data_IF_584467661451
#
_entry.id   IF_584467661451
#
_cell.length_a   1.000
_cell.length_b   1.000
_cell.length_c   1.000
_cell.angle_alpha   90.00
_cell.angle_beta   90.00
_cell.angle_gamma   90.00
#
_symmetry.space_group_name_H-M   'P 1'
#
loop_
_entity.id
_entity.type
_entity.pdbx_description
1 polymer ?
#
# COMPACT_ATOMS: atom_id res chain seq x y z
N UNK A 1 -13.08 -1.53 20.05
CA UNK A 1 -13.32 -2.36 19.35
C UNK A 1 -13.60 -3.04 18.21
N UNK A 2 -15.08 -1.99 17.55
CA UNK A 2 -14.96 -2.56 16.64
C UNK A 2 -14.73 -1.77 15.29
N UNK A 3 -14.63 -0.79 15.69
CA UNK A 3 -14.05 0.58 14.68
C UNK A 3 -12.50 0.34 14.67
N UNK A 4 -11.74 -0.08 15.60
CA UNK A 4 -10.37 -0.38 15.71
C UNK A 4 -10.53 -1.74 14.70
N UNK A 5 -11.07 -2.80 14.56
CA UNK A 5 -11.17 -4.16 14.10
C UNK A 5 -11.07 -3.81 12.88
N UNK A 6 -12.33 -2.39 12.08
CA UNK A 6 -12.23 -2.46 10.86
C UNK A 6 -11.37 -1.43 10.47
N UNK A 7 -10.07 -0.52 11.09
CA UNK A 7 -9.23 0.24 10.69
C UNK A 7 -8.21 -1.35 10.49
N UNK A 8 -8.12 -1.82 11.01
CA UNK A 8 -6.82 -3.20 11.36
C UNK A 8 -7.15 -4.25 9.85
N UNK A 9 -8.57 -4.22 9.21
CA UNK A 9 -8.78 -5.10 8.39
C UNK A 9 -8.48 -4.18 7.30
N UNK A 10 -8.97 -3.34 7.38
CA UNK A 10 -9.17 -1.88 5.72
C UNK A 10 -7.02 -2.10 5.80
N UNK A 11 -6.08 -1.70 6.69
CA UNK A 11 -4.98 -1.61 6.88
C UNK A 11 -4.38 -3.28 5.95
N UNK A 12 -4.91 -4.72 6.47
CA UNK A 12 -4.66 -5.67 5.88
C UNK A 12 -4.95 -6.25 4.63
N UNK A 13 -6.56 -5.81 4.22
CA UNK A 13 -6.83 -5.87 2.58
C UNK A 13 -5.78 -4.95 1.78
N UNK A 14 -5.29 -4.22 2.20
CA UNK A 14 -4.86 -2.89 1.41
C UNK A 14 -3.59 -3.53 1.27
N UNK A 15 -2.55 -4.02 2.09
CA UNK A 15 -1.73 -4.79 2.06
C UNK A 15 -1.39 -6.19 1.61
N UNK A 16 -2.61 -6.64 1.52
CA UNK A 16 -2.76 -8.21 0.69
C UNK A 16 -2.67 -7.63 -0.88
N UNK A 17 -3.48 -6.41 -1.15
CA UNK A 17 -3.61 -5.99 -2.37
C UNK A 17 -2.34 -5.88 -3.19
N UNK A 18 -0.86 -5.16 -2.69
CA UNK A 18 0.17 -5.18 -2.84
C UNK A 18 0.60 -6.37 -3.16
N UNK A 19 0.57 -7.77 -3.22
CA UNK A 19 0.60 -8.83 -3.52
C UNK A 19 0.38 -9.31 -5.09
N UNK A 20 -0.48 -8.42 -5.75
CA UNK A 20 -1.00 -8.10 -6.88
C UNK A 20 0.19 -7.85 -7.70
N UNK A 21 1.39 -6.60 -7.20
CA UNK A 21 2.09 -6.00 -8.16
C UNK A 21 3.07 -6.98 -8.00
N UNK A 22 3.61 -7.66 -6.97
CA UNK A 22 4.64 -8.49 -6.47
C UNK A 22 4.34 -9.69 -8.14
N UNK A 23 2.83 -10.48 -7.69
CA UNK A 23 2.68 -11.68 -8.91
C UNK A 23 3.08 -10.92 -10.51
N UNK A 24 2.84 -9.76 -10.27
CA UNK A 24 2.72 -9.49 -12.22
C UNK A 24 3.79 -9.14 -12.31
N UNK A 25 4.44 -8.82 -11.70
CA UNK A 25 6.57 -8.58 -11.70
C UNK A 25 6.80 -9.76 -12.10
N UNK A 26 6.36 -11.19 -11.29
CA UNK A 26 7.42 -12.73 -11.22
C UNK A 26 6.85 -13.25 -12.02
N UNK A 27 5.46 -13.21 -12.05
CA UNK A 27 4.70 -14.30 -12.41
C UNK A 27 3.70 -13.99 -13.96
N UNK A 28 3.21 -15.26 -14.35
CA UNK A 28 2.50 -15.15 -15.21
C UNK A 28 0.85 -15.00 -15.48
N UNK A 29 0.70 -14.74 -13.89
CA UNK A 29 -0.78 -14.65 -13.27
C UNK A 29 -1.46 -13.02 -13.55
N UNK A 30 -2.85 -13.11 -14.37
CA UNK A 30 -3.08 -11.80 -14.58
C UNK A 30 -3.80 -11.15 -13.24
N UNK A 31 -3.68 -9.80 -13.12
CA UNK A 31 -2.78 -9.33 -11.92
C UNK A 31 -3.79 -7.78 -11.62
N UNK A 32 -4.45 -7.43 -12.99
CA UNK A 32 -5.36 -6.14 -13.36
C UNK A 32 -3.69 -5.06 -13.27
N UNK A 33 -2.51 -5.94 -14.26
CA UNK A 33 -1.28 -4.70 -14.63
C UNK A 33 -1.72 -5.09 -16.11
N UNK A 34 -1.43 -4.03 -16.70
CA UNK A 34 -1.43 -3.98 -18.19
C UNK A 34 0.12 -4.51 -18.58
N UNK A 35 0.90 -4.85 -19.32
CA UNK A 35 1.93 -5.12 -19.95
C UNK A 35 2.07 -3.74 -20.93
N UNK A 36 1.72 -2.24 -20.25
CA UNK A 36 2.64 -1.27 -20.82
C UNK A 36 4.08 -0.60 -20.27
N UNK A 37 4.85 0.19 -20.56
CA UNK A 37 5.62 0.83 -19.88
C UNK A 37 5.28 1.69 -18.81
N UNK A 38 5.74 2.02 -17.90
CA UNK A 38 5.88 3.08 -17.32
C UNK A 38 6.06 4.10 -17.45
N UNK A 39 5.36 5.33 -16.65
CA UNK A 39 5.12 6.61 -16.72
C UNK A 39 6.32 6.96 -17.36
N UNK A 40 7.45 6.87 -16.55
CA UNK A 40 8.84 7.53 -17.19
C UNK A 40 9.56 7.31 -18.37
N UNK A 41 9.09 6.32 -18.79
CA UNK A 41 9.91 5.81 -20.45
C UNK A 41 9.48 4.28 -21.07
N UNK A 42 9.53 3.96 -22.30
CA UNK A 42 9.05 2.96 -23.24
C UNK A 42 10.02 1.43 -22.53
N UNK A 43 10.72 1.80 -21.86
CA UNK A 43 11.65 0.32 -21.98
C UNK A 43 11.29 -0.38 -20.43
N UNK A 44 10.66 -0.25 -20.12
CA UNK A 44 10.59 -0.17 -18.42
C UNK A 44 9.09 -0.87 -18.28
N UNK A 45 9.11 -2.41 -18.31
CA UNK A 45 7.91 -2.93 -18.23
C UNK A 45 7.76 -3.50 -16.86
N UNK A 46 6.16 -3.94 -16.54
CA UNK A 46 6.66 -4.62 -15.15
C UNK A 46 7.15 -6.06 -14.73
N UNK A 47 7.57 -6.69 -15.81
CA UNK A 47 8.08 -7.97 -15.85
C UNK A 47 9.52 -8.05 -16.33
N UNK A 48 10.09 -6.73 -16.42
CA UNK A 48 11.61 -6.49 -16.81
C UNK A 48 12.49 -6.54 -15.71
N UNK A 49 13.36 -6.64 -15.37
CA UNK A 49 14.56 -6.21 -14.13
C UNK A 49 14.30 -4.94 -13.40
N UNK A 50 13.58 -3.92 -13.62
CA UNK A 50 13.29 -2.83 -13.13
C UNK A 50 12.02 -3.63 -12.38
N UNK A 51 10.79 -3.75 -13.10
CA UNK A 51 9.49 -4.31 -13.01
C UNK A 51 9.65 -5.43 -11.56
N UNK A 52 10.78 -6.32 -11.41
CA UNK A 52 10.95 -7.02 -10.59
C UNK A 52 11.72 -6.80 -9.35
N UNK A 53 12.62 -5.36 -9.54
CA UNK A 53 13.19 -4.65 -8.38
C UNK A 53 11.54 -3.99 -7.41
N UNK A 54 10.88 -3.37 -8.47
CA UNK A 54 9.29 -2.70 -8.05
C UNK A 54 8.21 -4.10 -7.29
N UNK A 55 8.92 -5.12 -8.12
CA UNK A 55 7.85 -6.31 -6.88
C UNK A 55 7.97 -7.01 -6.05
N UNK A 56 9.81 -6.26 -5.27
CA UNK A 56 10.32 -6.23 -4.29
C UNK A 56 9.47 -5.56 -2.84
N UNK A 57 9.49 -4.05 -3.90
CA UNK A 57 8.99 -2.98 -2.98
C UNK A 57 7.55 -2.96 -2.60
N UNK A 58 7.37 -3.57 -4.04
CA UNK A 58 5.54 -4.24 -3.59
C UNK A 58 5.02 -4.98 -2.21
N UNK A 59 5.42 -5.85 -2.45
CA UNK A 59 6.19 -7.24 -1.09
C UNK A 59 6.69 -6.42 0.69
N UNK A 60 7.45 -5.05 -0.20
CA UNK A 60 8.11 -4.45 1.35
C UNK A 60 6.76 -3.60 1.73
N UNK A 61 5.61 -2.89 1.15
CA UNK A 61 4.49 -2.60 1.36
C UNK A 61 3.94 -3.25 1.91
N UNK A 62 3.25 -4.31 1.25
CA UNK A 62 2.34 -5.43 1.90
C UNK A 62 2.78 -5.95 3.02
N UNK A 63 3.80 -6.44 3.45
CA UNK A 63 4.45 -6.89 4.77
C UNK A 63 4.23 -5.37 5.46
N UNK A 64 4.75 -4.47 5.04
CA UNK A 64 4.55 -3.03 6.19
C UNK A 64 2.90 -3.30 6.57
N UNK A 65 2.29 -3.18 5.94
CA UNK A 65 0.88 -2.93 6.29
C UNK A 65 0.14 -4.42 7.27
N UNK A 66 0.25 -5.31 6.77
CA UNK A 66 0.50 -6.31 7.87
C UNK A 66 0.80 -6.22 8.78
N UNK A 67 2.41 -6.04 9.26
CA UNK A 67 2.60 -5.57 10.64
C UNK A 67 1.85 -4.75 11.48
N UNK A 68 1.21 -3.30 10.14
CA UNK A 68 0.88 -2.55 11.04
C UNK A 68 -0.72 -2.86 11.37
N UNK A 69 -1.50 -3.96 10.81
CA UNK A 69 -2.43 -4.43 10.87
C UNK A 69 -2.81 -4.99 12.04
N UNK A 70 -1.83 -5.78 12.47
CA UNK A 70 -0.99 -6.66 13.44
C UNK A 70 -1.06 -5.59 14.83
N UNK A 71 -0.28 -4.77 14.75
CA UNK A 71 0.00 -4.03 15.53
C UNK A 71 -1.00 -3.06 16.14
N UNK A 72 -1.93 -2.58 15.10
CA UNK A 72 -3.70 -1.73 15.26
C UNK A 72 -4.10 -2.73 16.28
N UNK A 73 -4.48 -4.02 15.78
CA UNK A 73 -5.36 -5.17 16.24
C UNK A 73 -4.57 -6.02 17.90
N UNK A 74 -3.42 -5.48 18.37
CA UNK A 74 -3.02 -5.88 19.36
C UNK A 74 -2.67 -4.35 20.42
N UNK A 75 -3.23 -3.19 19.97
CA UNK A 75 -3.09 -2.08 20.30
C UNK A 75 -1.97 -1.57 20.67
N UNK A 76 -0.80 -2.02 20.06
CA UNK A 76 0.56 -1.16 19.81
C UNK A 76 0.68 0.28 18.75
N UNK A 77 1.01 1.21 19.28
CA UNK A 77 1.25 2.38 18.68
C UNK A 77 2.25 2.35 17.99
N UNK A 78 2.87 1.19 17.47
CA UNK A 78 3.83 0.74 16.28
C UNK A 78 3.32 0.36 14.86
N UNK A 79 2.15 0.47 15.37
CA UNK A 79 0.91 0.41 13.93
C UNK A 79 1.02 1.45 12.82
N UNK A 80 1.15 3.06 13.58
CA UNK A 80 1.89 4.23 12.71
C UNK A 80 2.69 4.34 12.22
N UNK A 81 3.98 3.77 12.67
CA UNK A 81 5.24 4.21 12.07
C UNK A 81 4.89 3.15 10.84
N UNK A 82 4.25 1.54 10.95
CA UNK A 82 4.23 0.80 9.90
C UNK A 82 3.21 1.18 8.95
N UNK A 83 2.26 1.55 9.05
CA UNK A 83 1.68 2.23 8.00
C UNK A 83 1.77 3.52 7.44
N UNK A 84 2.60 4.21 8.09
CA UNK A 84 3.90 5.56 7.23
C UNK A 84 4.62 4.82 6.79
N UNK A 85 5.34 4.00 7.13
CA UNK A 85 6.32 3.61 5.81
C UNK A 85 5.64 2.30 4.72
N UNK A 86 4.73 1.86 5.05
CA UNK A 86 4.16 1.31 3.71
C UNK A 86 3.10 2.03 3.13
N UNK A 87 2.45 2.97 3.38
CA UNK A 87 1.64 4.38 2.68
C UNK A 87 3.56 4.69 1.69
N UNK A 88 4.66 5.19 2.20
CA UNK A 88 5.16 5.53 1.48
C UNK A 88 5.94 4.58 0.34
N UNK A 89 6.08 3.64 1.21
CA UNK A 89 6.23 2.36 0.06
C UNK A 89 5.44 2.33 -1.12
N UNK A 90 4.08 2.03 -0.93
CA UNK A 90 2.97 2.00 -1.73
C UNK A 90 3.29 3.14 -2.86
N UNK A 91 3.07 4.46 -2.54
CA UNK A 91 3.18 5.75 -3.19
C UNK A 91 4.43 5.66 -4.37
N UNK A 92 5.55 5.24 -3.52
CA UNK A 92 6.95 4.89 -4.69
C UNK A 92 7.06 3.87 -5.32
N UNK A 93 6.14 2.80 -5.35
CA UNK A 93 6.23 1.75 -6.03
C UNK A 93 4.77 2.10 -7.31
N UNK A 94 3.91 2.68 -6.57
CA UNK A 94 2.53 2.80 -7.68
C UNK A 94 2.45 3.69 -8.53
N UNK A 95 3.28 4.85 -8.60
CA UNK A 95 3.64 6.20 -9.05
C UNK A 95 4.08 5.80 -10.66
N UNK A 96 5.06 5.08 -10.61
CA UNK A 96 5.69 4.48 -11.80
C UNK A 96 4.62 3.76 -13.17
N UNK A 97 4.11 3.22 -12.24
CA UNK A 97 3.10 2.40 -12.71
C UNK A 97 1.86 2.74 -13.18
N UNK A 98 1.37 4.47 -12.74
CA UNK A 98 -0.01 4.99 -12.95
C UNK A 98 -1.08 4.16 -13.88
N UNK A 99 -0.15 4.10 -15.21
CA UNK A 99 -0.82 4.29 -16.61
C UNK A 99 -0.80 2.68 -16.78
N UNK A 100 -0.89 2.09 -15.65
CA UNK A 100 -0.92 0.33 -16.33
C UNK A 100 -1.78 -0.52 -15.32
N UNK A 101 -1.73 0.37 -14.16
CA UNK A 101 -2.90 -0.17 -13.71
C UNK A 101 -4.61 0.11 -13.53
N UNK A 102 -4.88 -1.12 -12.93
CA UNK A 102 -6.64 -0.99 -12.82
C UNK A 102 -6.95 0.52 -12.00
N UNK A 103 -8.18 0.97 -11.64
CA UNK A 103 -8.70 2.04 -10.80
C UNK A 103 -8.48 1.77 -9.64
N UNK A 104 -8.89 0.38 -9.22
CA UNK A 104 -8.98 0.05 -8.05
C UNK A 104 -7.68 0.20 -6.99
N UNK A 105 -6.17 -0.05 -7.76
CA UNK A 105 -5.16 0.06 -7.81
C UNK A 105 -4.89 1.25 -7.12
N UNK A 106 -5.09 2.43 -7.77
CA UNK A 106 -5.41 4.12 -7.87
C UNK A 106 -5.70 4.41 -6.58
N UNK A 107 -7.18 3.85 -6.08
CA UNK A 107 -7.57 3.71 -4.40
C UNK A 107 -6.94 3.46 -3.67
N UNK A 108 -6.14 2.49 -3.64
CA UNK A 108 -5.09 2.07 -2.95
C UNK A 108 -4.07 3.42 -2.62
N UNK A 109 -3.84 4.18 -3.41
CA UNK A 109 -2.82 5.19 -3.65
C UNK A 109 -3.50 6.76 -3.08
N UNK A 110 -4.63 6.53 -3.34
CA UNK A 110 -5.43 7.66 -1.70
C UNK A 110 -5.44 7.34 -0.68
N UNK A 111 -5.75 5.96 -0.49
CA UNK A 111 -6.16 5.59 0.87
C UNK A 111 -4.44 6.20 1.49
N UNK A 112 -3.52 5.30 0.80
CA UNK A 112 -2.07 5.88 1.19
C UNK A 112 -1.69 7.35 1.48
N UNK A 113 -2.45 8.55 0.54
CA UNK A 113 -2.27 9.79 1.40
C UNK A 113 -3.38 10.12 2.31
N UNK A 114 -4.20 9.72 2.53
CA UNK A 114 -5.18 9.61 3.88
C UNK A 114 -4.42 9.76 4.80
N UNK A 115 -3.99 8.16 5.19
CA UNK A 115 -3.12 7.63 6.01
C UNK A 115 -1.92 8.58 6.47
N UNK A 116 -1.25 9.18 5.34
CA UNK A 116 0.13 10.26 5.53
C UNK A 116 -0.55 11.40 6.12
N UNK A 117 -1.27 11.67 5.69
CA UNK A 117 -2.33 13.10 5.98
C UNK A 117 -2.64 13.16 7.53
N UNK A 118 -3.72 12.12 7.80
CA UNK A 118 -3.94 11.82 9.29
C UNK A 118 -2.88 11.20 10.22
N UNK A 119 -1.98 11.23 9.69
CA UNK A 119 -0.91 10.51 11.14
C UNK A 119 0.40 11.70 10.97
N UNK A 120 0.24 12.67 10.03
CA UNK A 120 1.55 13.61 10.21
C UNK A 120 1.02 14.96 9.91
N UNK A 121 -0.28 15.29 9.55
CA UNK A 121 -1.00 16.77 10.03
C UNK A 121 -1.54 16.97 11.00
N UNK A 122 -1.48 18.04 11.64
CA UNK A 122 -1.99 18.60 12.76
C UNK A 122 -3.12 18.63 12.78
N UNK A 123 -4.11 17.83 13.86
CA UNK A 123 -5.43 17.96 13.69
C UNK A 123 -5.92 16.41 13.24
N UNK A 124 -4.82 15.47 12.77
CA UNK A 124 -5.09 14.15 12.30
C UNK A 124 -5.82 13.19 13.71
N UNK A 125 -5.39 13.65 14.70
CA UNK A 125 -5.52 12.54 16.10
C UNK A 125 -6.96 12.27 15.74
N UNK A 126 -8.45 13.78 15.71
CA UNK A 126 -10.07 13.08 15.73
C UNK A 126 -10.33 11.73 15.23
N UNK A 127 -9.62 12.29 13.63
CA UNK A 127 -9.49 11.04 13.00
C UNK A 127 -9.40 9.31 13.50
N UNK A 128 -7.74 9.37 14.54
CA UNK A 128 -7.70 7.99 14.75
C UNK A 128 -8.31 7.76 15.92
N UNK A 129 -8.57 8.70 16.51
CA UNK A 129 -9.28 8.57 17.91
C UNK A 129 -10.92 8.08 17.67
N UNK A 130 -11.87 8.66 16.76
CA UNK A 130 -12.51 8.02 16.21
C UNK A 130 -12.60 6.80 16.23
N UNK A 131 -11.50 5.81 15.25
CA UNK A 131 -11.76 4.60 15.09
C UNK A 131 -11.03 3.86 16.31
N UNK A 132 -11.01 4.73 17.68
CA UNK A 132 -10.40 4.35 18.74
C UNK A 132 -8.95 2.92 18.58
N UNK A 133 -8.17 3.51 17.51
CA UNK A 133 -7.01 2.69 18.04
C UNK A 133 -5.93 4.08 18.54
N UNK A 134 -5.12 3.40 19.08
CA UNK A 134 -3.93 3.69 19.82
C UNK A 134 -3.13 5.04 19.52
#
# INVERSE_FOLDING_TARGET
MVLETLAALVLLGHGLGHTTGLAGAWSNIETGFSDKPWIFGENMRLRSPIGKVFGLVFLTAAMLFVISSVAAFTGSESWRTFALAGSIASIACMVPWWNTVIFGARLGVLLDIAIILVLIVPGGEPFVDFFGLP
#
